data_IF_276587376567
#
_entry.id   IF_276587376567
#
_cell.length_a   1.000
_cell.length_b   1.000
_cell.length_c   1.000
_cell.angle_alpha   90.00
_cell.angle_beta   90.00
_cell.angle_gamma   90.00
#
_symmetry.space_group_name_H-M   'P 1'
#
loop_
_entity.id
_entity.type
_entity.pdbx_description
1 polymer ?
#
# COMPACT_ATOMS: atom_id res chain seq x y z
N UNK A 1 8.94 -24.80 -11.57
CA UNK A 1 8.90 -24.20 -11.06
C UNK A 1 9.14 -23.41 -11.07
N UNK A 2 9.45 -23.19 -10.69
CA UNK A 2 9.41 -21.72 -11.02
C UNK A 2 9.15 -21.47 -9.77
N UNK A 3 8.82 -21.60 -9.34
CA UNK A 3 8.60 -20.93 -8.93
C UNK A 3 8.81 -19.72 -8.96
N UNK A 4 7.79 -19.20 -8.87
CA UNK A 4 8.37 -17.88 -8.76
C UNK A 4 7.67 -16.90 -8.21
N UNK A 5 8.72 -16.51 -7.52
CA UNK A 5 8.47 -15.73 -6.38
C UNK A 5 8.34 -14.80 -6.32
N UNK A 6 7.43 -14.18 -7.34
CA UNK A 6 6.27 -13.11 -6.96
C UNK A 6 5.68 -12.50 -5.77
N UNK A 7 6.28 -11.69 -5.04
CA UNK A 7 5.65 -11.29 -3.63
C UNK A 7 4.17 -10.80 -4.24
N UNK A 8 3.12 -11.32 -3.23
CA UNK A 8 1.80 -10.87 -3.19
C UNK A 8 2.02 -9.39 -3.46
N UNK A 9 0.87 -9.12 -3.82
CA UNK A 9 0.59 -7.16 -4.10
C UNK A 9 -0.07 -7.06 -3.05
N UNK A 10 -0.15 -6.21 -2.36
CA UNK A 10 -0.57 -5.11 -1.56
C UNK A 10 -0.70 -3.38 -2.10
N UNK A 11 -2.22 -3.52 -1.40
CA UNK A 11 -2.96 -2.16 -1.81
C UNK A 11 -3.50 -1.33 -0.36
N UNK A 12 -2.77 -0.21 0.06
CA UNK A 12 -2.76 0.64 0.87
C UNK A 12 -3.89 1.61 0.70
N UNK A 13 -4.82 1.49 1.74
CA UNK A 13 -5.92 2.66 2.01
C UNK A 13 -5.55 3.52 3.00
N UNK A 14 -5.12 4.55 2.54
CA UNK A 14 -5.08 5.50 3.79
C UNK A 14 -3.91 6.33 3.81
N UNK A 15 -3.40 6.96 4.44
CA UNK A 15 -1.68 7.55 4.70
C UNK A 15 -1.36 7.59 6.47
N UNK A 16 -2.06 7.07 6.97
CA UNK A 16 -1.37 6.87 8.60
C UNK A 16 -0.56 6.45 8.55
N UNK A 17 0.39 6.83 10.17
CA UNK A 17 1.79 6.04 9.91
C UNK A 17 1.92 4.99 9.92
N UNK A 18 1.19 3.95 10.57
CA UNK A 18 1.10 2.43 10.99
C UNK A 18 1.26 2.10 9.53
N UNK A 19 0.50 2.50 8.43
CA UNK A 19 0.76 1.75 6.99
C UNK A 19 1.62 1.80 6.38
N UNK A 20 1.80 3.29 6.41
CA UNK A 20 3.09 4.06 5.23
C UNK A 20 4.40 3.20 6.06
N UNK A 21 4.63 3.12 7.20
CA UNK A 21 5.55 2.32 7.88
C UNK A 21 5.97 0.95 7.67
N UNK A 22 4.75 -0.15 7.41
CA UNK A 22 4.72 -0.73 7.49
C UNK A 22 4.67 -1.32 5.91
N UNK A 23 4.37 -0.76 4.89
CA UNK A 23 4.22 -0.29 3.75
C UNK A 23 6.08 -0.49 3.28
N UNK A 24 6.46 1.03 3.99
CA UNK A 24 8.02 0.79 3.93
C UNK A 24 9.10 -0.61 3.86
N UNK A 25 9.04 -0.78 4.94
CA UNK A 25 9.50 -2.31 5.88
C UNK A 25 8.77 -3.08 4.66
N UNK A 26 8.11 -3.53 4.47
CA UNK A 26 7.75 -4.92 3.60
C UNK A 26 8.22 -4.65 2.30
N UNK A 27 7.89 -3.17 1.54
CA UNK A 27 8.38 -2.86 0.21
C UNK A 27 10.59 -3.23 0.48
N UNK A 28 10.95 -2.70 1.15
CA UNK A 28 12.59 -2.91 1.55
C UNK A 28 12.86 -4.33 1.47
N UNK A 29 11.96 -5.50 2.37
CA UNK A 29 12.32 -6.99 2.40
C UNK A 29 11.28 -7.39 1.84
N UNK A 30 10.82 -6.75 0.26
CA UNK A 30 10.49 -7.47 -0.15
C UNK A 30 9.30 -8.29 -0.57
N UNK A 31 8.37 -8.18 0.52
CA UNK A 31 7.42 -9.32 1.49
C UNK A 31 6.43 -9.35 0.71
N UNK A 32 5.98 -7.75 0.45
CA UNK A 32 4.70 -7.29 -0.27
C UNK A 32 5.52 -6.37 -1.96
N UNK A 33 4.71 -6.61 -3.08
CA UNK A 33 4.77 -5.76 -4.43
C UNK A 33 3.77 -4.54 -3.69
N UNK A 34 4.30 -3.14 -3.52
CA UNK A 34 3.12 -2.35 -2.86
C UNK A 34 2.71 -1.51 -4.45
N UNK A 35 1.12 -1.99 -4.39
CA UNK A 35 0.53 -1.69 -5.73
C UNK A 35 0.15 0.02 -5.94
N UNK A 36 -0.82 0.09 -5.27
CA UNK A 36 -1.71 1.20 -5.27
C UNK A 36 -1.62 1.57 -3.50
N UNK A 37 -1.80 3.15 -3.35
CA UNK A 37 -1.94 3.54 -2.32
C UNK A 37 -3.11 5.36 -2.41
N UNK A 38 -3.82 4.57 -1.67
CA UNK A 38 -5.09 5.42 -1.66
C UNK A 38 -5.15 6.25 -0.79
N UNK A 39 -5.20 7.97 -0.56
CA UNK A 39 -5.51 8.85 0.34
C UNK A 39 -6.63 9.79 -0.12
N UNK A 40 -6.89 10.54 0.93
CA UNK A 40 -7.91 11.88 0.28
C UNK A 40 -7.72 12.73 -0.19
N UNK A 41 -6.38 12.90 -0.76
CA UNK A 41 -5.62 14.06 -1.04
C UNK A 41 -4.39 13.29 -2.07
N UNK A 42 -4.14 13.46 -3.74
CA UNK A 42 -3.08 12.94 -4.41
C UNK A 42 -2.01 13.52 -3.57
N UNK A 43 -1.75 14.97 -2.93
CA UNK A 43 -0.62 15.34 -2.23
C UNK A 43 0.12 14.15 -1.27
N UNK A 44 -1.29 13.79 -0.32
CA UNK A 44 -0.74 12.76 0.87
C UNK A 44 -0.81 11.45 0.11
N UNK A 45 -1.32 11.18 -0.61
CA UNK A 45 -1.27 9.88 -1.67
C UNK A 45 0.51 10.03 -2.26
N UNK A 46 0.66 10.62 -2.62
CA UNK A 46 2.24 10.84 -3.23
C UNK A 46 3.37 11.14 -2.25
N UNK A 47 2.86 11.94 -0.98
CA UNK A 47 3.68 11.44 -0.09
C UNK A 47 4.58 10.12 0.53
N UNK A 48 2.87 9.34 0.80
CA UNK A 48 3.00 7.68 1.05
C UNK A 48 3.95 7.24 0.11
N UNK A 49 4.02 7.31 -1.07
CA UNK A 49 4.69 6.52 -1.95
C UNK A 49 5.68 6.75 -1.85
N UNK A 50 5.91 8.09 -2.27
CA UNK A 50 7.52 8.56 -1.91
C UNK A 50 7.96 7.76 -1.10
N UNK A 51 7.35 7.75 0.43
CA UNK A 51 8.08 7.37 1.84
C UNK A 51 7.82 5.67 1.95
N UNK A 52 7.45 4.80 1.08
CA UNK A 52 7.33 3.52 1.23
C UNK A 52 8.37 3.20 -0.17
N UNK A 53 8.69 4.06 -0.91
CA UNK A 53 9.40 3.76 -2.50
C UNK A 53 8.94 2.97 -3.14
N UNK A 54 7.70 2.56 -3.08
CA UNK A 54 6.85 1.91 -4.56
C UNK A 54 5.91 2.23 -4.24
N UNK A 55 4.69 1.73 -5.12
CA UNK A 55 3.16 1.92 -5.33
C UNK A 55 2.83 3.04 -6.41
N UNK A 56 1.35 3.14 -6.28
CA UNK A 56 1.20 4.34 -7.58
C UNK A 56 0.32 5.09 -6.64
N UNK A 57 0.23 6.59 -6.30
CA UNK A 57 -0.75 7.39 -5.41
C UNK A 57 -1.97 7.10 -6.47
N UNK A 58 -3.20 7.13 -5.73
CA UNK A 58 -4.28 7.60 -6.03
C UNK A 58 -5.55 8.04 -5.13
N UNK A 59 -6.84 8.72 -5.82
CA UNK A 59 -7.47 8.73 -4.91
C UNK A 59 -9.06 8.78 -5.29
N UNK A 60 -9.20 7.57 -5.63
CA UNK A 60 -10.35 7.42 -6.04
C UNK A 60 -10.62 5.86 -5.93
N UNK A 61 -11.31 5.12 -5.50
CA UNK A 61 -11.78 3.69 -5.36
C UNK A 61 -11.84 3.15 -6.37
N UNK A 62 -12.56 3.77 -7.27
CA UNK A 62 -12.67 3.25 -8.78
C UNK A 62 -11.13 3.37 -9.69
N UNK A 63 -9.94 3.64 -8.92
CA UNK A 63 -9.04 3.55 -9.83
C UNK A 63 -7.78 2.38 -9.07
N UNK A 64 -8.24 1.72 -8.20
CA UNK A 64 -7.59 0.66 -7.39
C UNK A 64 -7.73 -0.58 -8.56
N UNK A 65 -6.39 -1.27 -8.54
CA UNK A 65 -6.39 -2.77 -9.31
C UNK A 65 -6.37 -3.72 -8.53
N UNK A 66 -6.77 -4.82 -9.00
CA UNK A 66 -6.93 -6.06 -7.81
C UNK A 66 -5.64 -6.18 -7.29
N UNK A 67 -5.55 -6.57 -5.97
CA UNK A 67 -4.44 -6.83 -5.23
C UNK A 67 -4.93 -7.82 -4.59
N UNK A 68 -3.78 -9.14 -3.91
CA UNK A 68 -4.18 -9.83 -3.19
C UNK A 68 -4.19 -9.52 -1.98
N UNK A 69 -3.62 -8.41 -1.40
CA UNK A 69 -4.32 -7.84 0.11
C UNK A 69 -4.57 -6.48 0.07
N UNK A 70 -5.75 -5.94 0.69
CA UNK A 70 -5.47 -4.43 1.24
C UNK A 70 -5.21 -4.24 2.81
N UNK A 71 -4.55 -3.44 2.59
CA UNK A 71 -4.26 -2.76 4.06
C UNK A 71 -5.38 -1.56 4.11
N UNK A 72 -5.94 -1.81 5.53
CA UNK A 72 -6.53 -0.01 5.74
C UNK A 72 -6.17 0.08 6.72
N UNK A 73 -5.62 1.74 6.57
CA UNK A 73 -4.64 2.03 7.89
C UNK A 73 -5.53 3.79 7.78
N UNK A 74 -5.78 4.02 9.07
CA UNK A 74 -6.60 4.98 8.96
C UNK A 74 -5.92 6.31 9.68
N UNK A 75 -5.98 7.07 9.84
CA UNK A 75 -5.37 8.62 10.84
C UNK A 75 -5.38 8.59 12.35
N UNK A 76 -6.06 7.66 12.74
CA UNK A 76 -6.28 7.26 14.23
C UNK A 76 -5.47 5.72 14.21
N UNK A 77 -4.80 5.41 13.60
CA UNK A 77 -3.93 4.27 13.94
C UNK A 77 -4.86 2.70 13.65
N UNK A 78 -5.82 2.73 13.49
CA UNK A 78 -6.56 1.20 13.18
C UNK A 78 -6.18 0.84 11.89
N UNK A 79 -6.09 -0.18 12.01
CA UNK A 79 -5.33 -1.48 10.59
C UNK A 79 -6.40 -2.36 10.45
N UNK A 80 -6.70 -2.71 9.46
CA UNK A 80 -7.49 -3.75 9.06
C UNK A 80 -6.85 -5.29 7.60
N UNK A 81 -6.59 -5.54 7.62
CA UNK A 81 -5.85 -6.19 6.53
C UNK A 81 -7.32 -6.94 5.58
N UNK A 82 -7.49 -7.23 4.71
CA UNK A 82 -8.18 -8.22 3.91
C UNK A 82 -7.40 -8.67 3.17
N UNK A 83 -7.79 -9.83 2.30
CA UNK A 83 -7.35 -10.47 1.64
C UNK A 83 -8.29 -10.70 0.52
#
# INVERSE_FOLDING_TARGET
MPVQNAAPTLTILGSGKVGKSLGRLWNMHGIFTIQDVLSRSMDHARQAVTFIGAGRAVTAISELRRADIVLVSTPDDRIRAWA
#
